data_IF_076965897835
#
_entry.id   IF_076965897835
#
_cell.length_a   1.000
_cell.length_b   1.000
_cell.length_c   1.000
_cell.angle_alpha   90.00
_cell.angle_beta   90.00
_cell.angle_gamma   90.00
#
_symmetry.space_group_name_H-M   'P 1'
#
loop_
_entity.id
_entity.type
_entity.pdbx_description
1 polymer ?
#
# COMPACT_ATOMS: atom_id res chain seq x y z
N UNK A 1 15.60 -24.36 -6.81
CA UNK A 1 15.03 -22.54 -6.90
C UNK A 1 16.27 -22.28 -6.16
N UNK A 2 16.88 -22.52 -5.38
CA UNK A 2 18.07 -22.14 -4.59
C UNK A 2 19.26 -21.81 -5.46
N UNK A 3 19.07 -22.91 -6.49
CA UNK A 3 20.69 -22.20 -7.61
C UNK A 3 20.54 -21.55 -8.40
N UNK A 4 19.32 -21.47 -9.07
CA UNK A 4 18.85 -20.46 -9.77
C UNK A 4 18.67 -18.67 -9.39
N UNK A 5 18.96 -18.60 -7.98
CA UNK A 5 19.02 -17.24 -7.50
C UNK A 5 20.70 -17.11 -7.78
N UNK A 6 21.54 -17.97 -7.24
CA UNK A 6 23.09 -16.99 -7.21
C UNK A 6 23.55 -17.13 -8.29
N UNK A 7 22.93 -17.21 -9.30
CA UNK A 7 23.22 -16.92 -10.53
C UNK A 7 22.97 -15.46 -11.20
N UNK A 8 21.90 -15.01 -10.89
CA UNK A 8 21.23 -13.59 -10.78
C UNK A 8 22.17 -12.51 -9.90
N UNK A 9 21.83 -13.19 -9.11
CA UNK A 9 23.18 -12.13 -8.02
C UNK A 9 24.33 -11.88 -8.43
N UNK A 10 25.06 -12.91 -8.86
CA UNK A 10 26.23 -12.48 -9.48
C UNK A 10 26.40 -11.35 -10.83
N UNK A 11 25.66 -11.67 -11.73
CA UNK A 11 25.03 -11.00 -12.97
C UNK A 11 24.83 -9.37 -12.77
N UNK A 12 23.94 -9.24 -11.31
CA UNK A 12 23.69 -7.95 -10.84
C UNK A 12 24.61 -7.61 -9.99
N UNK A 13 25.29 -7.90 -9.22
CA UNK A 13 26.74 -7.49 -8.71
C UNK A 13 27.66 -7.21 -9.69
N UNK A 14 27.75 -7.33 -10.36
CA UNK A 14 28.75 -7.01 -11.08
C UNK A 14 28.36 -6.09 -11.77
N UNK A 15 27.18 -5.73 -12.57
CA UNK A 15 26.48 -4.72 -13.13
C UNK A 15 26.69 -3.19 -12.40
N UNK A 16 26.43 -3.68 -10.65
CA UNK A 16 26.53 -1.85 -9.73
C UNK A 16 27.92 -2.14 -9.45
N UNK A 17 29.15 -3.23 -9.99
CA UNK A 17 30.17 -2.15 -9.58
C UNK A 17 31.06 -1.75 -10.62
N UNK A 18 30.30 -1.63 -11.61
CA UNK A 18 30.13 -0.55 -12.80
C UNK A 18 30.01 0.69 -12.65
N UNK A 19 28.80 0.94 -12.22
CA UNK A 19 28.24 2.34 -11.62
C UNK A 19 29.35 3.19 -10.43
N UNK A 20 29.81 2.21 -9.81
CA UNK A 20 30.52 2.95 -8.56
C UNK A 20 31.96 3.59 -8.93
N UNK A 21 31.89 3.83 -10.37
CA UNK A 21 33.66 4.64 -10.65
C UNK A 21 33.30 5.73 -11.77
N UNK A 22 31.69 6.23 -11.58
CA UNK A 22 31.83 7.54 -12.69
C UNK A 22 31.84 8.78 -11.48
N UNK A 23 33.06 9.36 -11.57
CA UNK A 23 33.72 10.52 -10.87
C UNK A 23 32.69 11.44 -11.69
N UNK A 24 32.03 12.37 -10.75
CA UNK A 24 31.51 13.46 -10.83
C UNK A 24 32.18 14.76 -10.30
N UNK A 25 33.24 15.02 -11.37
CA UNK A 25 33.99 16.20 -11.64
C UNK A 25 34.02 17.00 -12.96
N UNK A 26 33.31 18.01 -13.24
CA UNK A 26 33.08 18.54 -13.38
C UNK A 26 31.88 18.84 -15.27
N UNK A 27 30.77 19.49 -14.55
CA UNK A 27 29.66 20.61 -15.23
C UNK A 27 28.58 20.79 -14.99
N UNK A 28 29.17 21.95 -13.97
CA UNK A 28 28.48 22.91 -13.88
C UNK A 28 28.43 24.32 -14.55
N UNK A 29 27.36 24.57 -15.45
CA UNK A 29 27.04 25.45 -15.89
C UNK A 29 26.01 25.66 -16.86
N UNK A 30 24.64 26.38 -16.48
CA UNK A 30 23.89 27.11 -17.30
C UNK A 30 22.57 25.74 -17.47
N UNK A 31 21.84 25.09 -16.37
CA UNK A 31 20.45 24.99 -16.67
C UNK A 31 19.73 25.82 -15.92
N UNK A 32 18.79 26.71 -16.56
CA UNK A 32 17.80 27.56 -16.47
C UNK A 32 16.77 26.53 -15.35
N UNK A 33 16.43 26.56 -13.75
CA UNK A 33 15.67 26.46 -13.33
C UNK A 33 14.24 26.98 -14.02
N UNK A 34 13.52 26.67 -15.04
CA UNK A 34 12.29 27.28 -15.07
C UNK A 34 10.79 26.02 -14.38
N UNK A 35 10.47 26.42 -14.14
CA UNK A 35 8.96 26.64 -13.42
C UNK A 35 9.07 25.58 -12.01
N UNK A 36 8.82 25.93 -10.89
CA UNK A 36 7.96 25.35 -9.88
C UNK A 36 6.83 24.75 -10.80
N UNK A 37 6.69 23.63 -11.40
CA UNK A 37 5.35 22.60 -11.38
C UNK A 37 5.36 22.70 -9.80
N UNK A 38 4.03 23.21 -9.36
CA UNK A 38 3.56 22.66 -7.94
C UNK A 38 2.89 21.65 -8.35
N UNK A 39 3.15 20.06 -8.26
CA UNK A 39 3.18 19.41 -8.37
C UNK A 39 1.80 18.78 -7.22
N UNK A 40 0.57 18.93 -7.59
CA UNK A 40 -0.45 18.71 -6.21
C UNK A 40 -0.03 17.52 -5.57
N UNK A 41 0.75 17.53 -4.50
CA UNK A 41 0.81 15.76 -3.92
C UNK A 41 -0.36 15.34 -3.01
N UNK A 42 -0.47 14.39 -3.83
CA UNK A 42 -1.90 13.22 -2.98
C UNK A 42 -1.00 11.90 -2.78
N UNK A 43 -0.86 12.06 -1.11
CA UNK A 43 -0.74 10.90 -0.14
C UNK A 43 -1.84 9.84 -0.04
N UNK A 44 -1.86 8.38 -0.15
CA UNK A 44 -2.77 8.15 -0.10
C UNK A 44 -2.11 6.81 0.69
N UNK A 45 -3.26 5.84 1.44
CA UNK A 45 -2.38 4.95 2.16
C UNK A 45 -3.35 3.42 2.33
N UNK A 46 -2.17 1.87 1.92
CA UNK A 46 -2.98 1.10 1.79
C UNK A 46 -3.52 0.94 3.10
N UNK A 47 -5.38 0.06 2.88
CA UNK A 47 -5.91 -0.08 3.20
C UNK A 47 -6.46 -1.19 3.43
N UNK A 48 -6.39 -2.66 4.74
CA UNK A 48 -6.98 -4.25 4.35
C UNK A 48 -8.25 -3.72 5.08
N UNK A 49 -9.41 -4.91 4.74
CA UNK A 49 -10.31 -5.02 5.05
C UNK A 49 -10.63 -6.47 5.78
N UNK A 50 -9.65 -6.41 6.84
CA UNK A 50 -9.00 -7.28 7.46
C UNK A 50 -9.44 -7.57 9.06
N UNK A 51 -9.58 -6.15 9.62
CA UNK A 51 -9.95 -5.81 11.03
C UNK A 51 -11.28 -5.89 11.47
N UNK A 52 -12.16 -6.83 11.23
CA UNK A 52 -13.72 -7.50 11.75
C UNK A 52 -13.63 -9.02 12.11
N UNK A 53 -15.01 -9.13 12.63
CA UNK A 53 -15.45 -10.22 12.90
C UNK A 53 -15.57 -11.35 11.63
N UNK A 54 -14.69 -11.49 10.61
CA UNK A 54 -14.80 -12.35 9.93
C UNK A 54 -14.92 -14.05 10.57
N UNK A 55 -15.13 -15.42 9.85
CA UNK A 55 -15.40 -16.20 10.37
C UNK A 55 -14.62 -17.12 10.44
N UNK A 56 -13.46 -16.91 9.67
CA UNK A 56 -12.61 -18.50 9.39
C UNK A 56 -11.19 -17.60 9.03
N UNK A 57 -11.00 -16.63 8.29
CA UNK A 57 -9.13 -16.10 8.19
C UNK A 57 -8.29 -15.10 8.53
N UNK A 58 -8.54 -13.67 8.15
CA UNK A 58 -8.21 -12.72 8.82
C UNK A 58 -8.59 -12.01 10.28
N UNK A 59 -9.92 -12.03 10.17
CA UNK A 59 -10.28 -11.35 11.47
C UNK A 59 -9.53 -12.13 12.69
N UNK A 60 -10.17 -13.89 12.76
CA UNK A 60 -9.80 -14.86 13.67
C UNK A 60 -8.47 -14.19 13.71
N UNK A 61 -7.36 -14.48 12.57
CA UNK A 61 -6.14 -14.85 12.61
C UNK A 61 -5.45 -13.93 12.86
N UNK A 62 -5.84 -12.15 13.30
CA UNK A 62 -5.32 -11.36 13.39
C UNK A 62 -5.70 -11.04 14.93
N UNK A 63 -7.21 -11.08 15.34
CA UNK A 63 -7.39 -11.23 16.75
C UNK A 63 -6.23 -12.27 17.81
N UNK A 64 -5.94 -13.38 16.86
CA UNK A 64 -5.27 -14.08 17.52
C UNK A 64 -3.99 -13.51 17.65
N UNK A 65 -3.56 -13.31 17.01
CA UNK A 65 -1.95 -12.51 16.98
C UNK A 65 -1.89 -11.29 17.77
N UNK A 66 -3.08 -10.76 17.93
CA UNK A 66 -2.29 -9.25 18.92
C UNK A 66 -3.17 -9.52 20.10
N UNK A 67 -4.00 -11.02 20.27
CA UNK A 67 -4.34 -10.74 21.80
C UNK A 67 -3.14 -11.14 22.92
N UNK A 68 -1.76 -11.42 22.47
CA UNK A 68 -1.61 -11.73 23.89
C UNK A 68 -1.15 -9.67 24.18
N UNK A 69 -1.23 -9.94 25.97
CA UNK A 69 -0.48 -8.86 26.14
C UNK A 69 0.44 -8.17 25.67
N UNK A 70 1.41 -8.41 25.26
CA UNK A 70 2.68 -8.11 24.81
C UNK A 70 2.67 -7.09 23.70
N UNK A 71 1.34 -7.37 22.79
CA UNK A 71 0.88 -7.12 21.72
C UNK A 71 0.03 -5.69 21.66
N UNK A 72 -0.45 -5.73 23.03
CA UNK A 72 -1.34 -4.43 23.52
C UNK A 72 -1.27 -2.82 22.75
N UNK A 73 -0.08 -2.93 22.13
CA UNK A 73 0.45 -1.37 21.68
C UNK A 73 0.04 -1.93 20.12
N UNK A 74 -0.09 -2.57 19.38
CA UNK A 74 -0.13 -3.20 18.30
C UNK A 74 -2.12 -3.36 18.39
N UNK A 75 -2.40 -3.55 19.41
CA UNK A 75 -4.26 -3.60 18.87
C UNK A 75 -4.36 -2.41 18.87
N UNK A 76 -6.26 -2.41 17.64
CA UNK A 76 -6.28 -1.26 17.12
C UNK A 76 -7.22 -0.59 17.87
N UNK A 77 -7.80 -0.10 18.37
CA UNK A 77 -8.44 1.32 19.11
C UNK A 77 -9.86 0.75 19.31
N UNK A 78 -10.43 0.20 18.18
CA UNK A 78 -11.61 0.01 18.01
C UNK A 78 -11.48 -2.12 18.55
N UNK A 79 -10.87 -2.85 19.10
CA UNK A 79 -10.92 -3.74 19.33
C UNK A 79 -11.53 -3.99 20.72
N UNK A 80 -12.44 -5.19 21.01
CA UNK A 80 -12.48 -4.80 22.34
C UNK A 80 -11.15 -6.06 23.23
N UNK A 81 -11.09 -5.44 24.44
CA UNK A 81 -10.39 -6.10 25.21
C UNK A 81 -10.88 -6.57 26.16
N UNK A 82 -11.12 -8.19 25.88
CA UNK A 82 -11.71 -8.97 27.38
C UNK A 82 -11.41 -9.63 27.94
N UNK A 83 -9.85 -9.28 28.18
CA UNK A 83 -8.96 -9.66 29.28
C UNK A 83 -7.54 -9.42 28.90
N UNK A 84 -6.63 -9.71 30.03
CA UNK A 84 -5.31 -9.73 29.62
C UNK A 84 -4.28 -10.31 28.03
N UNK A 85 -4.95 -12.04 28.23
CA UNK A 85 -4.28 -12.06 26.73
C UNK A 85 -5.42 -12.28 25.50
N UNK A 86 -6.73 -11.75 25.87
CA UNK A 86 -7.53 -12.02 24.54
C UNK A 86 -8.60 -10.86 23.96
N UNK A 87 -8.32 -10.30 22.93
CA UNK A 87 -9.17 -9.51 22.31
C UNK A 87 -9.70 -10.20 21.33
N UNK A 88 -11.55 -9.08 20.72
CA UNK A 88 -12.09 -9.39 20.01
C UNK A 88 -12.56 -8.67 18.85
N UNK A 89 -12.88 -8.44 17.61
CA UNK A 89 -13.42 -7.56 16.77
C UNK A 89 -14.85 -7.56 17.10
N UNK A 90 -15.33 -5.98 16.69
CA UNK A 90 -17.10 -6.46 16.96
C UNK A 90 -17.28 -5.50 15.28
N UNK A 91 -18.67 -5.74 15.02
CA UNK A 91 -18.78 -5.09 13.22
C UNK A 91 -18.82 -3.68 13.96
N UNK A 92 -18.15 -2.81 13.74
CA UNK A 92 -18.16 -1.31 13.69
C UNK A 92 -19.15 -0.82 12.95
N UNK A 93 -20.49 0.16 13.74
CA UNK A 93 -20.96 1.08 13.35
C UNK A 93 -20.76 2.16 12.46
N UNK A 94 -21.44 2.58 11.84
CA UNK A 94 -20.94 3.88 10.94
C UNK A 94 -20.60 5.13 11.40
N UNK A 95 -20.98 5.31 12.93
CA UNK A 95 -20.06 6.29 13.79
C UNK A 95 -19.01 6.02 14.04
N UNK A 96 -18.24 5.12 14.17
CA UNK A 96 -16.89 3.95 14.95
C UNK A 96 -16.38 4.52 13.50
N UNK A 97 -16.80 4.14 12.22
CA UNK A 97 -16.07 4.11 10.96
C UNK A 97 -15.58 5.57 10.67
N UNK A 98 -16.73 6.43 11.33
CA UNK A 98 -16.95 7.84 10.62
C UNK A 98 -15.56 8.63 11.38
N UNK A 99 -15.58 7.45 12.89
CA UNK A 99 -14.57 7.97 14.00
C UNK A 99 -12.97 7.75 13.31
N UNK A 100 -12.79 6.77 12.50
CA UNK A 100 -11.75 6.38 11.83
C UNK A 100 -11.28 6.76 10.32
N UNK A 101 -12.53 7.14 9.49
CA UNK A 101 -12.05 8.60 8.64
C UNK A 101 -11.45 9.53 9.09
N UNK A 102 -12.00 9.99 10.30
CA UNK A 102 -11.58 11.42 10.89
C UNK A 102 -9.97 11.32 11.56
N UNK A 103 -9.71 9.90 11.92
CA UNK A 103 -8.16 9.91 12.26
C UNK A 103 -7.38 9.89 10.91
N UNK A 104 -7.36 9.45 9.79
CA UNK A 104 -7.02 9.72 8.19
C UNK A 104 -7.33 11.10 8.22
N UNK A 105 -8.18 11.58 8.30
CA UNK A 105 -8.30 13.34 7.50
C UNK A 105 -7.48 14.12 8.41
N UNK A 106 -6.95 13.61 9.91
CA UNK A 106 -6.39 14.19 10.80
C UNK A 106 -4.75 13.55 10.37
N UNK A 107 -4.74 13.14 10.11
CA UNK A 107 -3.13 12.37 9.16
C UNK A 107 -3.14 13.07 8.64
N UNK A 108 -3.51 14.31 7.40
CA UNK A 108 -3.96 14.54 6.31
C UNK A 108 -3.71 13.67 5.04
N UNK A 109 -4.18 12.63 5.36
CA UNK A 109 -4.33 11.10 4.04
C UNK A 109 -4.98 12.08 3.36
N UNK A 110 -4.79 11.84 1.64
CA UNK A 110 -5.84 12.19 0.83
C UNK A 110 -6.66 11.29 -0.02
N UNK A 111 -6.27 9.71 0.40
CA UNK A 111 -6.82 8.61 0.29
C UNK A 111 -6.66 7.77 0.57
N UNK A 112 -7.96 6.64 0.97
CA UNK A 112 -7.30 5.01 1.14
C UNK A 112 -7.37 4.21 -0.23
N UNK A 113 -5.97 3.52 -0.23
CA UNK A 113 -6.27 2.51 -1.24
C UNK A 113 -6.54 1.29 -0.66
N UNK A 114 -8.39 0.88 -1.06
CA UNK A 114 -8.50 -0.02 -0.07
C UNK A 114 -8.20 -1.52 -1.16
N UNK A 115 -8.03 -2.81 -0.58
CA UNK A 115 -8.11 -4.00 -1.39
C UNK A 115 -9.76 -4.04 -1.95
N UNK A 116 -9.72 -3.92 -3.09
CA UNK A 116 -11.25 -4.02 -3.93
C UNK A 116 -11.40 -5.83 -3.94
N UNK A 117 -12.39 -6.52 -3.04
CA UNK A 117 -12.07 -7.98 -3.71
C UNK A 117 -13.48 -8.32 -4.80
N UNK A 118 -13.57 -9.12 -5.31
CA UNK A 118 -14.55 -9.30 -6.87
C UNK A 118 -16.03 -10.13 -5.81
N UNK A 119 -16.34 -9.91 -4.99
CA UNK A 119 -16.97 -11.10 -4.56
C UNK A 119 -18.36 -11.51 -5.65
N UNK A 120 -18.65 -11.50 -6.37
CA UNK A 120 -19.12 -12.50 -7.42
C UNK A 120 -18.40 -13.42 -7.64
N UNK A 121 -16.93 -13.04 -8.11
CA UNK A 121 -16.34 -14.04 -8.39
C UNK A 121 -15.85 -15.00 -7.28
N UNK A 122 -15.66 -14.29 -6.39
CA UNK A 122 -15.43 -14.74 -4.65
C UNK A 122 -16.53 -16.02 -3.89
N UNK A 123 -17.44 -15.52 -4.39
CA UNK A 123 -18.77 -16.30 -4.32
C UNK A 123 -18.72 -17.62 -5.40
N UNK A 124 -18.51 -17.55 -6.40
CA UNK A 124 -18.39 -18.39 -7.11
C UNK A 124 -17.25 -19.30 -6.82
N UNK A 125 -16.47 -19.08 -6.39
CA UNK A 125 -14.98 -20.20 -6.33
C UNK A 125 -15.02 -20.33 -4.83
N UNK A 126 -16.34 -19.96 -4.26
CA UNK A 126 -16.45 -20.35 -2.70
C UNK A 126 -17.33 -21.71 -3.16
N UNK A 127 -18.44 -21.21 -3.78
CA UNK A 127 -19.37 -22.73 -3.94
C UNK A 127 -18.90 -23.75 -5.01
N UNK A 128 -17.73 -23.86 -4.83
CA UNK A 128 -16.91 -25.23 -5.52
C UNK A 128 -16.29 -26.01 -4.74
N UNK A 129 -16.11 -25.03 -3.56
CA UNK A 129 -15.92 -26.58 -2.56
C UNK A 129 -16.67 -25.97 -1.23
N UNK A 130 -17.12 -27.49 -0.76
CA UNK A 130 -18.12 -27.15 -0.29
C UNK A 130 -17.96 -26.86 2.19
N UNK A 131 -17.33 -25.71 1.93
CA UNK A 131 -17.09 -25.38 2.90
C UNK A 131 -18.00 -23.68 2.85
N UNK A 132 -19.18 -23.67 4.31
CA UNK A 132 -19.50 -22.60 4.93
C UNK A 132 -18.81 -21.43 4.73
N UNK A 133 -18.44 -20.70 3.76
CA UNK A 133 -17.91 -19.58 3.55
C UNK A 133 -18.82 -18.35 3.07
N UNK A 134 -19.78 -18.51 2.95
CA UNK A 134 -21.23 -17.91 2.62
C UNK A 134 -21.37 -16.27 3.27
N UNK A 135 -20.92 -16.63 4.66
CA UNK A 135 -21.05 -15.28 5.04
C UNK A 135 -19.81 -14.31 4.90
N UNK A 136 -18.64 -15.26 4.80
CA UNK A 136 -17.16 -14.50 4.82
C UNK A 136 -17.28 -13.26 3.48
N UNK A 137 -18.02 -14.05 2.30
CA UNK A 137 -17.86 -13.28 1.08
C UNK A 137 -18.58 -12.16 0.59
N UNK A 138 -19.94 -12.13 1.63
CA UNK A 138 -21.12 -11.09 2.12
C UNK A 138 -20.65 -9.80 2.70
N UNK A 139 -18.88 -10.05 3.35
CA UNK A 139 -18.81 -8.89 4.62
C UNK A 139 -16.82 -8.67 3.62
N UNK A 140 -16.81 -8.74 2.57
CA UNK A 140 -15.79 -8.44 1.96
C UNK A 140 -16.13 -7.26 1.26
N UNK A 141 -15.20 -5.93 1.05
CA UNK A 141 -15.18 -4.39 0.89
C UNK A 141 -16.21 -3.95 2.14
N UNK A 142 -15.64 -4.26 3.34
CA UNK A 142 -16.97 -3.62 4.87
C UNK A 142 -16.42 -2.54 4.89
N UNK A 143 -14.85 -2.23 5.31
CA UNK A 143 -14.53 -0.82 5.20
C UNK A 143 -14.92 0.47 4.19
N UNK A 144 -14.28 -0.72 3.08
CA UNK A 144 -14.99 0.37 1.71
C UNK A 144 -16.22 1.42 1.84
N UNK A 145 -17.29 0.02 1.79
CA UNK A 145 -18.67 0.59 2.12
C UNK A 145 -18.81 1.40 3.40
N UNK A 146 -18.49 1.01 4.30
CA UNK A 146 -18.98 2.13 5.23
C UNK A 146 -18.29 3.79 5.03
N UNK A 147 -16.89 3.57 4.29
CA UNK A 147 -16.42 4.98 3.38
C UNK A 147 -17.61 5.44 2.69
N UNK A 148 -18.04 5.11 1.75
CA UNK A 148 -19.12 5.13 0.92
C UNK A 148 -20.45 5.62 1.18
N UNK A 149 -20.77 5.16 2.33
CA UNK A 149 -21.66 5.82 3.38
C UNK A 149 -21.49 7.19 4.46
N UNK A 150 -20.25 6.96 4.23
CA UNK A 150 -19.91 7.83 5.34
C UNK A 150 -20.17 9.24 5.18
N UNK A 151 -20.58 10.58 6.53
CA UNK A 151 -20.70 11.65 5.51
C UNK A 151 -19.90 12.22 5.53
N UNK A 152 -18.25 11.87 6.16
CA UNK A 152 -16.91 12.01 5.78
C UNK A 152 -16.16 12.23 3.98
N UNK A 153 -17.13 10.98 3.38
CA UNK A 153 -16.68 10.47 2.20
C UNK A 153 -15.52 11.30 1.46
N UNK A 154 -16.51 12.67 1.52
CA UNK A 154 -15.97 13.68 0.45
C UNK A 154 -14.83 14.70 1.07
N UNK A 155 -14.38 14.05 2.20
CA UNK A 155 -12.87 14.73 2.62
C UNK A 155 -12.02 14.16 2.43
N UNK A 156 -12.06 13.05 2.13
CA UNK A 156 -10.89 11.86 2.24
C UNK A 156 -11.54 10.69 0.60
N UNK A 157 -10.32 11.32 -0.20
CA UNK A 157 -10.96 10.08 -1.30
C UNK A 157 -10.57 8.10 -1.24
N UNK A 158 -10.88 7.75 -2.11
CA UNK A 158 -11.02 6.34 -2.41
C UNK A 158 -10.01 6.18 -3.58
N UNK A 159 -8.98 4.75 -3.83
CA UNK A 159 -8.99 4.00 -4.83
C UNK A 159 -8.84 2.54 -4.74
N UNK A 160 -9.15 2.02 -5.81
CA UNK A 160 -8.98 1.02 -5.46
C UNK A 160 -7.65 -0.18 -5.49
N UNK A 161 -7.44 -1.11 -4.92
CA UNK A 161 -6.27 -2.06 -5.45
C UNK A 161 -7.28 -3.54 -5.78
N UNK A 162 -6.71 -3.70 -6.80
CA UNK A 162 -7.44 -5.21 -7.23
C UNK A 162 -6.33 -5.97 -7.10
N UNK A 163 -7.02 -7.25 -6.08
CA UNK A 163 -6.05 -8.64 -5.69
C UNK A 163 -6.12 -9.57 -6.40
N UNK A 164 -5.26 -11.09 -5.85
CA UNK A 164 -5.86 -12.24 -6.60
C UNK A 164 -7.00 -12.57 -6.86
N UNK A 165 -7.91 -11.94 -6.10
CA UNK A 165 -9.46 -13.21 -6.21
C UNK A 165 -9.59 -12.87 -7.47
N UNK A 166 -10.80 -13.74 -7.51
CA UNK A 166 -11.35 -13.94 -9.24
C UNK A 166 -12.52 -12.98 -9.10
N UNK A 167 -12.60 -12.31 -10.24
CA UNK A 167 -13.45 -11.36 -10.54
C UNK A 167 -14.56 -11.56 -11.90
N UNK A 168 -15.96 -11.08 -11.31
CA UNK A 168 -16.89 -11.69 -12.91
C UNK A 168 -17.35 -10.05 -13.34
N UNK A 169 -17.90 -10.06 -14.01
CA UNK A 169 -18.46 -8.72 -14.72
C UNK A 169 -19.21 -8.04 -13.96
N UNK A 170 -20.06 -8.29 -13.04
CA UNK A 170 -20.77 -7.64 -12.07
C UNK A 170 -19.83 -6.91 -11.35
N UNK A 171 -18.77 -7.19 -10.53
CA UNK A 171 -17.60 -6.82 -10.18
C UNK A 171 -17.12 -5.88 -10.76
N UNK A 172 -16.15 -5.97 -12.14
CA UNK A 172 -16.06 -4.86 -12.68
C UNK A 172 -16.93 -3.57 -13.22
N UNK A 173 -18.32 -4.29 -13.15
CA UNK A 173 -19.44 -2.71 -13.16
C UNK A 173 -19.45 -2.30 -11.89
N UNK A 174 -19.21 -2.80 -10.58
CA UNK A 174 -19.14 -2.02 -8.98
C UNK A 174 -18.16 -1.18 -9.29
N UNK A 175 -17.12 -1.69 -9.89
CA UNK A 175 -15.67 -1.27 -9.75
C UNK A 175 -15.81 0.01 -10.80
N UNK A 176 -16.13 -0.27 -11.67
CA UNK A 176 -16.07 1.14 -12.84
C UNK A 176 -17.60 2.03 -12.41
N UNK A 177 -18.50 2.17 -11.75
CA UNK A 177 -19.60 2.67 -11.35
C UNK A 177 -18.83 3.58 -10.15
N UNK A 178 -17.67 2.89 -9.34
CA UNK A 178 -17.56 3.44 -7.77
C UNK A 178 -16.55 4.73 -8.21
N UNK A 179 -15.30 4.56 -9.90
CA UNK A 179 -14.90 5.17 -10.53
C UNK A 179 -15.20 6.51 -10.72
N UNK A 180 -16.50 6.62 -11.14
CA UNK A 180 -17.27 7.78 -11.58
C UNK A 180 -17.71 8.28 -10.57
N UNK A 181 -17.49 8.10 -9.24
CA UNK A 181 -17.69 9.07 -7.91
C UNK A 181 -16.98 10.08 -7.92
N UNK A 182 -16.95 11.53 -7.23
CA UNK A 182 -16.62 12.30 -7.15
C UNK A 182 -15.53 12.05 -5.79
N UNK A 183 -15.59 11.51 -4.86
CA UNK A 183 -15.06 11.01 -4.29
C UNK A 183 -13.98 9.72 -4.64
N UNK A 184 -13.72 9.25 -5.45
CA UNK A 184 -12.63 8.45 -6.35
C UNK A 184 -11.64 8.69 -6.54
N UNK A 185 -10.81 9.00 -6.11
CA UNK A 185 -9.08 9.65 -6.92
C UNK A 185 -8.67 9.42 -7.90
N UNK A 186 -8.15 10.40 -8.85
CA UNK A 186 -7.96 10.79 -9.98
C UNK A 186 -6.70 11.27 -10.60
N UNK A 187 -6.11 10.67 -11.15
CA UNK A 187 -4.88 11.99 -11.87
C UNK A 187 -5.40 12.48 -13.37
N UNK A 188 -5.47 13.71 -13.48
CA UNK A 188 -6.08 14.50 -15.05
C UNK A 188 -7.42 13.94 -15.50
N UNK A 189 -8.41 13.65 -14.25
CA UNK A 189 -9.42 12.96 -14.17
C UNK A 189 -9.57 11.57 -14.68
N UNK A 190 -8.05 10.87 -14.79
CA UNK A 190 -8.63 9.49 -15.51
C UNK A 190 -8.34 8.58 -13.44
N UNK A 191 -9.23 7.78 -13.59
CA UNK A 191 -9.20 7.00 -12.14
C UNK A 191 -8.38 6.46 -11.82
N UNK A 192 -8.30 6.03 -10.27
CA UNK A 192 -6.08 5.37 -10.11
C UNK A 192 -6.77 3.66 -9.59
N UNK A 193 -6.48 2.87 -10.34
CA UNK A 193 -6.54 1.74 -9.78
C UNK A 193 -5.07 0.88 -9.62
N UNK A 194 -4.95 0.20 -8.58
CA UNK A 194 -3.80 -0.45 -8.31
C UNK A 194 -3.82 -2.12 -8.22
N UNK A 195 -2.58 -2.57 -9.20
CA UNK A 195 -3.07 -3.77 -9.29
C UNK A 195 -1.73 -4.47 -8.46
N UNK A 196 -2.34 -5.19 -7.31
CA UNK A 196 -1.95 -6.41 -6.48
C UNK A 196 -0.66 -7.59 -6.81
N UNK A 197 0.31 -7.46 -7.16
CA UNK A 197 1.08 -9.27 -7.50
C UNK A 197 0.83 -9.41 -8.56
N UNK A 198 -0.05 -9.20 -9.30
CA UNK A 198 0.11 -9.59 -10.83
C UNK A 198 -0.65 -8.73 -11.87
N UNK A 199 -0.08 -8.63 -12.94
CA UNK A 199 -1.08 -8.12 -14.20
C UNK A 199 -1.51 -8.97 -14.83
N UNK A 200 -2.86 -8.55 -14.41
CA UNK A 200 -3.80 -9.92 -14.82
C UNK A 200 -4.78 -9.21 -16.46
N UNK A 201 -4.68 -9.69 -17.61
CA UNK A 201 -4.89 -9.07 -18.78
C UNK A 201 -6.11 -9.39 -19.05
N UNK A 202 -7.27 -10.39 -18.48
CA UNK A 202 -8.38 -10.52 -18.38
C UNK A 202 -8.86 -9.69 -17.14
N UNK A 203 -8.41 -9.42 -16.12
CA UNK A 203 -9.54 -8.27 -15.45
C UNK A 203 -8.85 -6.88 -15.71
N UNK A 204 -8.18 -6.52 -16.34
CA UNK A 204 -8.07 -5.28 -17.12
C UNK A 204 -8.68 -5.00 -18.43
N UNK A 205 -8.83 -5.90 -18.72
CA UNK A 205 -9.97 -5.95 -19.83
C UNK A 205 -11.15 -5.88 -19.72
N UNK A 206 -11.62 -7.15 -18.69
CA UNK A 206 -13.13 -6.44 -18.03
C UNK A 206 -13.15 -4.91 -17.10
N UNK A 207 -12.50 -4.30 -16.77
CA UNK A 207 -12.45 -3.30 -16.01
C UNK A 207 -12.52 -2.26 -17.29
N UNK A 208 -11.69 -2.54 -18.47
CA UNK A 208 -12.07 -1.38 -19.83
C UNK A 208 -13.23 -1.96 -20.21
N UNK A 209 -14.08 -3.17 -20.31
CA UNK A 209 -15.39 -2.78 -20.82
C UNK A 209 -16.07 -2.37 -19.74
N UNK A 210 -15.90 -2.42 -18.97
CA UNK A 210 -17.28 -2.44 -17.71
C UNK A 210 -16.81 -0.57 -17.82
N UNK A 211 -15.94 -0.08 -17.67
CA UNK A 211 -15.62 1.20 -17.36
C UNK A 211 -16.49 2.48 -18.91
N UNK A 212 -15.92 1.65 -20.54
CA UNK A 212 -16.97 1.91 -21.33
C UNK A 212 -18.21 1.78 -21.44
N UNK A 213 -19.30 0.97 -20.38
CA UNK A 213 -20.47 0.53 -20.55
C UNK A 213 -20.74 1.33 -19.90
N UNK A 214 -20.40 1.75 -18.49
CA UNK A 214 -20.70 3.27 -17.66
C UNK A 214 -20.38 4.20 -18.00
N UNK A 215 -19.79 4.82 -19.17
CA UNK A 215 -19.40 6.04 -19.77
C UNK A 215 -18.41 6.53 -18.74
N UNK A 216 -17.36 5.90 -18.11
CA UNK A 216 -16.64 6.41 -17.69
C UNK A 216 -15.08 6.61 -18.44
N UNK A 217 -14.31 7.27 -17.68
CA UNK A 217 -13.19 7.37 -17.89
C UNK A 217 -11.84 6.34 -17.67
N UNK A 218 -11.65 6.24 -18.80
CA UNK A 218 -10.28 5.01 -18.88
C UNK A 218 -8.98 5.57 -17.75
N UNK A 219 -9.31 4.16 -16.64
CA UNK A 219 -8.10 4.16 -15.28
C UNK A 219 -6.69 4.47 -16.28
N UNK A 220 -6.25 4.75 -14.73
CA UNK A 220 -4.54 4.61 -14.71
C UNK A 220 -4.47 3.33 -13.71
N UNK A 221 -3.60 2.42 -14.68
CA UNK A 221 -3.33 1.31 -13.91
C UNK A 221 -1.97 1.49 -13.44
N UNK A 222 -1.75 0.98 -12.11
CA UNK A 222 -0.41 1.04 -11.54
C UNK A 222 -0.02 -0.27 -10.84
N UNK A 223 0.79 -1.34 -11.28
CA UNK A 223 1.19 -2.57 -10.97
C UNK A 223 1.82 -2.19 -9.23
N UNK A 224 1.65 -3.03 -8.41
CA UNK A 224 1.98 -2.56 -6.90
C UNK A 224 2.43 -4.20 -7.19
N UNK A 225 3.82 -4.82 -6.43
CA UNK A 225 4.83 -5.88 -6.23
C UNK A 225 5.32 -5.76 -5.18
N UNK A 226 5.66 -6.58 -4.17
CA UNK A 226 6.42 -6.89 -2.97
C UNK A 226 7.84 -7.24 -4.23
N UNK A 227 8.99 -7.17 -3.96
CA UNK A 227 9.89 -7.96 -4.05
C UNK A 227 10.60 -7.33 -5.40
N UNK A 228 11.22 -8.06 -6.04
CA UNK A 228 11.30 -7.64 -7.88
C UNK A 228 10.13 -8.22 -8.55
N UNK A 229 10.37 -7.08 -10.02
CA UNK A 229 9.60 -7.06 -10.77
C UNK A 229 9.34 -8.63 -11.17
N UNK A 230 7.86 -9.52 -12.01
CA UNK A 230 7.87 -10.66 -11.91
C UNK A 230 8.54 -10.31 -13.83
N UNK A 231 9.29 -11.16 -14.33
CA UNK A 231 9.51 -11.30 -15.75
C UNK A 231 8.62 -12.02 -16.59
N UNK A 232 8.68 -11.58 -17.88
CA UNK A 232 7.45 -12.42 -18.61
C UNK A 232 6.17 -11.52 -18.13
N UNK A 233 5.74 -10.76 -17.54
CA UNK A 233 4.42 -9.97 -17.13
C UNK A 233 4.30 -8.80 -18.40
N UNK A 234 2.90 -8.80 -18.78
CA UNK A 234 2.20 -7.80 -19.53
C UNK A 234 2.68 -6.22 -19.02
N UNK A 235 3.43 -6.04 -19.20
CA UNK A 235 3.83 -4.64 -18.18
C UNK A 235 3.23 -3.30 -19.17
N UNK A 236 3.08 -3.63 -20.75
CA UNK A 236 2.32 -2.80 -21.83
C UNK A 236 0.92 -2.87 -21.77
N UNK A 237 0.10 -3.36 -20.45
CA UNK A 237 -0.86 -3.04 -20.09
C UNK A 237 -0.80 -1.87 -19.09
N UNK A 238 -0.33 -1.53 -18.21
CA UNK A 238 -0.11 -0.88 -17.29
C UNK A 238 0.70 0.54 -17.48
N UNK A 239 -0.03 1.67 -16.83
CA UNK A 239 0.37 3.59 -17.03
C UNK A 239 2.00 3.50 -16.29
N UNK A 240 1.89 2.68 -14.87
CA UNK A 240 2.57 2.98 -13.74
C UNK A 240 3.15 1.45 -12.55
N UNK A 241 4.37 1.85 -12.21
CA UNK A 241 4.80 1.04 -11.35
C UNK A 241 4.84 1.69 -9.84
N UNK A 242 4.83 0.73 -8.70
CA UNK A 242 4.45 1.10 -7.24
C UNK A 242 4.97 -0.22 -6.56
N UNK A 243 5.21 0.08 -5.77
CA UNK A 243 5.52 -1.57 -4.02
C UNK A 243 4.48 -1.47 -3.56
N UNK A 244 4.35 -3.22 -3.16
CA UNK A 244 3.38 -3.05 -1.91
C UNK A 244 4.41 -2.67 -0.84
N UNK A 245 4.70 -3.99 -0.36
CA UNK A 245 5.46 -3.80 0.98
C UNK A 245 6.95 -4.24 1.42
N UNK A 246 7.86 -3.54 1.84
CA UNK A 246 9.15 -3.85 1.77
C UNK A 246 9.32 -4.88 2.64
N UNK A 247 8.90 -5.53 3.49
CA UNK A 247 8.88 -6.85 4.39
C UNK A 247 9.72 -7.66 3.75
N UNK A 248 10.81 -8.34 4.90
CA UNK A 248 11.93 -9.12 4.31
C UNK A 248 13.19 -8.85 3.49
N UNK A 249 13.44 -7.51 3.68
CA UNK A 249 14.49 -6.82 3.36
C UNK A 249 15.13 -6.98 5.16
N UNK A 250 16.63 -6.98 4.94
CA UNK A 250 17.72 -6.98 6.77
C UNK A 250 17.78 -5.76 6.41
N UNK A 251 16.57 -4.95 7.30
CA UNK A 251 16.06 -3.45 7.80
C UNK A 251 16.04 -4.20 9.42
N UNK A 252 16.87 -3.45 10.42
CA UNK A 252 16.80 -3.42 11.98
C UNK A 252 16.08 -2.07 12.21
N UNK A 253 16.11 -0.70 11.17
CA UNK A 253 15.91 -0.14 11.77
C UNK A 253 15.08 0.70 10.52
N UNK A 254 14.57 1.73 11.06
CA UNK A 254 12.98 2.25 10.24
C UNK A 254 13.88 3.49 9.06
N UNK A 255 14.92 3.73 9.50
CA UNK A 255 16.04 4.43 8.76
C UNK A 255 16.36 3.26 7.11
N UNK A 256 17.03 2.35 7.91
CA UNK A 256 17.48 1.20 6.86
C UNK A 256 16.11 0.67 5.84
N UNK A 257 14.94 0.69 6.48
CA UNK A 257 13.35 -0.27 6.02
C UNK A 257 13.29 1.28 4.95
N UNK A 258 13.55 2.83 4.68
CA UNK A 258 13.28 4.04 4.04
C UNK A 258 14.11 3.53 2.79
N UNK A 259 15.43 3.90 3.10
CA UNK A 259 16.60 3.80 2.34
C UNK A 259 16.42 2.69 1.60
N UNK A 260 16.41 1.61 1.80
CA UNK A 260 16.35 0.06 1.01
C UNK A 260 15.07 0.37 0.19
N UNK A 261 13.85 0.63 0.93
CA UNK A 261 12.22 0.78 0.12
C UNK A 261 12.78 1.71 -1.22
N UNK A 262 13.41 2.84 -0.61
CA UNK A 262 13.75 3.56 -1.82
C UNK A 262 14.64 3.12 -2.88
N UNK A 263 15.64 2.07 -2.69
CA UNK A 263 16.42 1.63 -4.07
C UNK A 263 15.37 0.93 -4.24
N UNK A 264 14.17 0.30 -3.89
CA UNK A 264 13.40 -0.46 -4.71
C UNK A 264 12.20 0.31 -5.50
N UNK A 265 11.83 1.09 -5.24
CA UNK A 265 11.77 2.49 -6.10
C UNK A 265 12.11 2.64 -7.42
N UNK A 266 13.58 3.66 -7.23
CA UNK A 266 14.48 3.76 -8.07
C UNK A 266 14.50 2.44 -9.06
N UNK A 267 15.11 1.17 -8.44
CA UNK A 267 14.59 -0.37 -9.34
C UNK A 267 13.64 -0.11 -10.84
N UNK A 268 12.24 0.22 -10.00
CA UNK A 268 11.23 0.21 -10.30
C UNK A 268 10.83 1.43 -11.51
N UNK A 269 11.49 2.57 -11.07
CA UNK A 269 11.35 3.55 -11.80
C UNK A 269 11.91 3.84 -12.97
N UNK A 270 13.20 2.84 -13.03
CA UNK A 270 14.41 2.03 -13.82
C UNK A 270 13.78 1.05 -14.90
N UNK A 271 13.31 0.23 -14.68
CA UNK A 271 13.23 -0.61 -14.95
C UNK A 271 12.91 -0.84 -16.45
N UNK A 272 12.42 0.04 -17.13
CA UNK A 272 12.44 0.40 -18.45
C UNK A 272 13.35 1.02 -19.35
N UNK A 273 13.64 1.90 -18.13
CA UNK A 273 15.56 2.31 -19.35
C UNK A 273 16.78 1.12 -19.01
N UNK A 274 16.64 0.09 -18.21
CA UNK A 274 17.60 -0.84 -18.42
C UNK A 274 16.94 -1.83 -18.52
N UNK A 275 15.95 -1.92 -19.30
CA UNK A 275 15.53 -2.76 -20.44
C UNK A 275 15.05 -4.61 -19.82
N UNK A 276 14.68 -4.19 -18.27
CA UNK A 276 14.40 -4.70 -17.79
C UNK A 276 12.92 -5.60 -17.54
N UNK A 277 12.09 -4.72 -18.26
CA UNK A 277 10.93 -5.11 -18.86
C UNK A 277 10.82 -4.31 -20.01
N UNK A 278 9.96 -5.20 -20.57
CA UNK A 278 9.65 -4.54 -22.18
C UNK A 278 8.30 -3.93 -22.04
N UNK A 279 7.63 -2.25 -21.88
CA UNK A 279 7.14 -1.54 -21.40
C UNK A 279 7.58 -0.45 -22.24
N UNK A 280 6.91 -0.03 -23.00
CA UNK A 280 7.11 1.65 -23.69
C UNK A 280 6.06 2.29 -23.29
N UNK A 281 5.58 2.17 -22.28
CA UNK A 281 4.18 2.70 -21.94
C UNK A 281 4.39 3.01 -20.28
N UNK A 282 4.77 2.83 -19.83
CA UNK A 282 5.50 2.91 -18.13
C UNK A 282 6.30 4.18 -18.28
N UNK A 283 5.16 5.03 -17.74
CA UNK A 283 5.80 6.41 -17.94
C UNK A 283 5.55 7.10 -16.19
N UNK A 284 5.20 6.38 -15.36
CA UNK A 284 4.69 6.75 -13.84
C UNK A 284 5.28 5.98 -13.09
N UNK A 285 5.47 6.60 -11.72
CA UNK A 285 5.93 6.10 -10.76
C UNK A 285 5.53 6.29 -9.12
N UNK A 286 4.64 5.75 -8.47
CA UNK A 286 4.11 5.71 -6.95
C UNK A 286 4.99 5.53 -6.13
N UNK A 287 5.66 6.32 -5.77
CA UNK A 287 6.56 6.08 -4.60
C UNK A 287 5.99 5.40 -3.15
N UNK A 288 6.57 4.05 -2.58
CA UNK A 288 5.73 3.70 -1.40
C UNK A 288 6.42 4.07 0.05
N UNK A 289 6.39 4.77 0.77
CA UNK A 289 7.04 4.78 1.52
C UNK A 289 6.63 4.17 2.69
N UNK A 290 7.22 2.89 4.04
CA UNK A 290 7.08 2.10 5.02
C UNK A 290 7.22 2.93 6.27
N UNK A 291 5.80 2.57 6.71
CA UNK A 291 5.66 3.22 8.36
C UNK A 291 5.97 2.55 9.36
N UNK A 292 6.67 1.57 9.02
CA UNK A 292 7.15 0.15 10.15
C UNK A 292 7.22 -0.96 9.72
N UNK A 293 7.95 -2.36 10.00
CA UNK A 293 7.70 -3.08 9.83
C UNK A 293 8.32 -4.15 11.12
N UNK A 294 7.31 -4.34 12.14
CA UNK A 294 7.68 -5.37 12.92
C UNK A 294 6.69 -6.30 12.85
N UNK A 295 6.92 -7.47 12.63
CA UNK A 295 6.15 -8.74 12.40
C UNK A 295 6.11 -9.50 13.24
N UNK A 296 6.35 -9.32 14.61
CA UNK A 296 6.62 -9.75 16.17
C UNK A 296 5.31 -10.13 16.37
N UNK A 297 3.94 -10.13 16.55
CA UNK A 297 3.00 -10.62 16.23
C UNK A 297 2.83 -12.31 15.10
N UNK A 298 3.70 -12.35 14.32
CA UNK A 298 3.13 -13.37 13.32
C UNK A 298 4.65 -14.31 13.57
N UNK A 299 5.51 -13.59 14.44
CA UNK A 299 6.36 -14.42 15.00
C UNK A 299 5.71 -15.40 15.90
N UNK A 300 5.37 -14.77 16.53
CA UNK A 300 4.65 -15.33 17.85
C UNK A 300 3.90 -16.41 17.50
N UNK A 301 3.00 -16.21 16.57
CA UNK A 301 1.31 -17.27 15.90
C UNK A 301 1.86 -17.12 14.10
N UNK A 302 2.53 -17.78 14.08
CA UNK A 302 2.52 -17.69 12.49
C UNK A 302 1.57 -17.66 11.44
N UNK A 303 1.81 -16.99 10.51
CA UNK A 303 0.85 -16.95 8.91
C UNK A 303 0.88 -18.25 8.71
N UNK A 304 -0.57 -18.50 7.83
CA UNK A 304 -0.71 -19.99 7.00
C UNK A 304 0.20 -19.46 5.68
N UNK A 305 0.00 -18.00 5.49
CA UNK A 305 1.08 -17.58 3.99
C UNK A 305 2.52 -17.62 3.74
N UNK A 306 3.05 -17.25 4.86
CA UNK A 306 4.24 -16.93 5.44
C UNK A 306 4.98 -17.39 6.64
N UNK A 307 6.13 -17.38 6.54
CA UNK A 307 7.17 -17.40 8.45
C UNK A 307 7.90 -16.64 8.16
N UNK A 308 8.25 -15.60 9.42
CA UNK A 308 8.91 -14.66 9.83
C UNK A 308 10.04 -14.84 10.83
N UNK A 309 10.21 -16.63 10.72
CA UNK A 309 10.89 -16.77 12.24
C UNK A 309 12.55 -15.99 12.51
N UNK A 310 12.95 -15.71 11.24
CA UNK A 310 14.35 -15.13 10.62
C UNK A 310 14.27 -14.03 9.93
N UNK A 311 13.55 -12.80 9.91
CA UNK A 311 12.96 -11.74 9.81
C UNK A 311 13.53 -10.31 10.34
N UNK A 312 14.51 -9.96 9.61
CA UNK A 312 14.91 -8.74 11.06
C UNK A 312 13.96 -7.60 10.64
N UNK A 313 13.60 -7.09 12.06
CA UNK A 313 12.20 -5.80 11.70
C UNK A 313 12.74 -4.90 12.30
N UNK A 314 12.43 -3.62 12.16
CA UNK A 314 12.12 -2.07 12.35
C UNK A 314 11.66 -2.25 13.09
N UNK A 315 11.56 -1.73 14.61
CA UNK A 315 11.01 -1.66 15.53
C UNK A 315 9.66 0.05 15.00
N UNK A 316 8.44 0.10 15.64
CA UNK A 316 7.99 0.99 15.33
C UNK A 316 8.91 2.37 15.49
N UNK A 317 8.76 3.10 14.41
CA UNK A 317 9.01 4.38 14.04
C UNK A 317 8.87 5.53 15.37
N UNK A 318 9.62 6.35 16.07
CA UNK A 318 9.23 7.40 16.67
C UNK A 318 9.04 8.50 15.84
N UNK A 319 8.14 9.74 16.19
CA UNK A 319 7.73 10.98 15.57
C UNK A 319 8.90 11.15 14.77
N UNK A 320 9.70 11.24 15.64
CA UNK A 320 10.66 12.19 14.75
C UNK A 320 11.71 11.19 13.71
N UNK A 321 11.95 10.15 13.94
CA UNK A 321 12.09 8.71 13.10
C UNK A 321 11.50 8.88 11.67
N UNK A 322 10.34 9.38 11.83
CA UNK A 322 9.89 9.48 10.44
C UNK A 322 9.42 10.67 9.63
N UNK A 323 9.74 11.75 10.34
CA UNK A 323 9.92 13.02 9.78
C UNK A 323 11.41 12.80 9.65
N UNK A 324 12.39 12.92 10.18
CA UNK A 324 13.58 12.70 9.35
C UNK A 324 13.35 12.10 7.95
N UNK A 325 12.92 10.43 8.30
CA UNK A 325 13.38 9.94 7.27
C UNK A 325 12.60 10.25 5.74
N UNK A 326 11.44 10.78 5.78
CA UNK A 326 10.52 11.59 5.32
C UNK A 326 11.25 12.92 4.30
N UNK A 327 12.02 13.61 5.39
CA UNK A 327 12.65 14.30 4.76
C UNK A 327 13.42 13.89 3.19
N UNK A 328 14.62 12.81 3.99
CA UNK A 328 15.19 12.25 3.10
C UNK A 328 14.88 11.52 2.00
N UNK A 329 13.54 10.97 2.44
CA UNK A 329 12.57 10.60 0.69
C UNK A 329 12.46 11.31 0.04
N UNK A 330 11.99 12.74 0.43
CA UNK A 330 11.28 13.39 -0.43
C UNK A 330 12.92 14.66 -0.84
N UNK A 331 13.94 14.54 -0.53
CA UNK A 331 15.49 14.96 -1.22
C UNK A 331 15.37 13.95 -2.33
N UNK A 332 14.94 12.72 -2.26
CA UNK A 332 15.65 11.58 -2.67
C UNK A 332 14.84 11.47 -4.04
N UNK A 333 13.22 11.71 -4.10
CA UNK A 333 12.57 12.13 -5.37
C UNK A 333 13.02 13.19 -5.88
N UNK A 334 13.10 14.03 -5.32
CA UNK A 334 13.48 15.11 -6.03
C UNK A 334 14.77 15.04 -6.85
N UNK A 335 16.24 14.24 -6.26
CA UNK A 335 17.24 14.47 -6.68
C UNK A 335 17.71 13.20 -7.52
N UNK A 336 16.89 12.32 -7.63
CA UNK A 336 16.78 10.79 -8.26
C UNK A 336 16.28 11.11 -9.51
N UNK A 337 17.01 10.93 -10.77
CA UNK A 337 16.25 11.53 -12.22
C UNK A 337 15.43 10.29 -12.91
N UNK A 338 15.54 9.09 -12.09
CA UNK A 338 14.18 8.13 -12.76
C UNK A 338 12.99 8.12 -11.88
N UNK A 339 13.27 8.42 -10.66
CA UNK A 339 12.09 8.80 -9.79
C UNK A 339 11.26 10.27 -10.24
N UNK A 340 12.38 11.28 -10.33
CA UNK A 340 11.74 12.58 -10.40
C UNK A 340 10.81 12.78 -11.68
N UNK A 341 11.59 11.93 -12.81
CA UNK A 341 11.17 12.39 -13.80
C UNK A 341 9.71 11.62 -14.32
N UNK A 342 9.44 10.48 -13.73
CA UNK A 342 8.33 9.63 -13.41
C UNK A 342 7.41 9.85 -12.63
N UNK A 343 7.82 10.74 -11.40
CA UNK A 343 7.27 11.07 -10.29
C UNK A 343 5.71 11.72 -10.63
N UNK A 344 4.39 11.40 -10.92
CA UNK A 344 3.63 12.66 -10.94
C UNK A 344 2.69 13.18 -9.54
N UNK A 345 3.20 13.12 -8.81
CA UNK A 345 2.48 13.58 -7.47
C UNK A 345 1.67 12.60 -6.45
N UNK A 346 1.73 12.05 -6.75
CA UNK A 346 1.47 10.43 -5.72
C UNK A 346 2.17 9.79 -5.02
N UNK A 347 1.93 9.42 -3.85
CA UNK A 347 2.57 8.73 -2.47
C UNK A 347 1.97 7.98 -1.78
N UNK A 348 2.26 6.80 -2.28
CA UNK A 348 1.70 5.74 -1.39
C UNK A 348 2.24 5.27 0.15
N UNK A 349 1.88 5.23 1.39
CA UNK A 349 2.06 4.81 2.33
C UNK A 349 1.86 3.36 2.97
N UNK A 350 2.68 2.52 3.31
CA UNK A 350 2.43 1.04 3.70
C UNK A 350 2.31 1.05 5.10
N UNK A 351 0.91 0.52 6.03
CA UNK A 351 -0.12 1.04 5.85
C UNK A 351 -1.09 1.28 6.63
N UNK A 352 -2.21 1.89 6.50
CA UNK A 352 -3.43 2.25 7.55
C UNK A 352 -3.54 1.18 8.54
N UNK A 353 -3.48 -0.05 8.53
CA UNK A 353 -3.82 -1.19 9.26
C UNK A 353 -2.81 -2.79 9.53
N UNK A 354 -2.40 -3.07 8.88
CA UNK A 354 -1.36 -3.90 8.64
C UNK A 354 -0.75 -4.33 10.43
N UNK A 355 -1.21 -4.15 11.66
CA UNK A 355 -1.16 -4.76 13.19
C UNK A 355 0.27 -5.52 13.25
N UNK A 356 -0.25 -6.81 12.85
CA UNK A 356 0.20 -8.01 12.98
C UNK A 356 1.77 -7.81 12.12
N UNK A 357 2.00 -7.01 11.47
CA UNK A 357 3.23 -6.62 10.83
C UNK A 357 4.20 -5.34 11.09
N UNK A 358 3.33 -4.73 12.14
CA UNK A 358 3.76 -3.60 12.59
C UNK A 358 3.92 -2.41 11.84
N UNK A 359 3.05 -2.23 10.61
CA UNK A 359 2.97 -1.03 9.87
C UNK A 359 1.74 -0.42 9.50
N UNK A 360 1.16 0.54 10.70
CA UNK A 360 0.09 0.99 10.89
C UNK A 360 -0.03 2.28 11.36
N UNK A 361 -1.12 2.94 10.84
CA UNK A 361 -0.82 4.56 11.11
C UNK A 361 -2.10 4.91 11.71
N UNK A 362 -3.41 3.87 11.77
CA UNK A 362 -4.60 3.97 12.61
C UNK A 362 -4.07 3.80 14.11
N UNK A 363 -4.69 4.58 15.58
CA UNK A 363 -4.82 4.90 16.46
C UNK A 363 -5.16 3.01 17.02
N UNK A 364 -3.95 2.85 17.98
CA UNK A 364 -3.73 1.83 18.78
C UNK A 364 -3.99 1.93 20.20
N UNK A 365 -4.03 0.87 20.95
CA UNK A 365 -4.25 1.28 22.63
C UNK A 365 -2.77 1.76 23.12
N UNK A 366 -2.31 2.33 24.43
CA UNK A 366 -1.48 1.91 24.85
C UNK A 366 -1.67 1.18 26.09
N UNK A 367 -0.08 0.64 26.85
CA UNK A 367 -0.24 -0.13 27.82
C UNK A 367 -1.62 -0.04 28.94
N UNK A 368 -2.06 1.26 29.29
CA UNK A 368 -2.89 1.52 30.24
C UNK A 368 -4.30 1.75 29.56
N UNK A 369 -4.36 1.02 28.43
CA UNK A 369 -5.63 0.98 27.38
C UNK A 369 -5.72 2.64 26.97
N UNK A 370 -5.69 3.24 27.14
CA UNK A 370 -5.65 4.81 26.56
C UNK A 370 -5.31 4.58 24.86
N UNK A 371 -6.23 5.56 24.15
CA UNK A 371 -5.94 5.59 22.72
C UNK A 371 -4.81 6.67 22.49
N UNK A 372 -3.67 5.56 21.39
CA UNK A 372 -2.21 5.91 21.36
C UNK A 372 -2.92 6.63 19.49
N UNK A 373 -2.43 8.34 19.03
CA UNK A 373 -2.56 8.80 18.24
C UNK A 373 -1.44 9.63 17.70
N UNK A 374 -0.21 9.01 18.18
CA UNK A 374 1.02 9.63 18.19
C UNK A 374 1.55 9.73 16.64
N UNK A 375 1.17 8.28 16.31
CA UNK A 375 0.94 8.17 14.58
C UNK A 375 0.82 8.90 13.55
N UNK A 376 -0.89 9.16 14.35
CA UNK A 376 -1.48 10.28 13.58
C UNK A 376 -1.09 11.77 13.33
N UNK A 377 -0.77 11.76 14.85
CA UNK A 377 0.19 13.31 14.58
C UNK A 377 1.35 13.35 13.44
N UNK A 378 2.41 12.02 13.72
CA UNK A 378 3.44 12.03 13.21
C UNK A 378 3.40 12.30 11.58
N UNK A 379 2.46 11.34 11.17
CA UNK A 379 2.23 11.41 9.79
C UNK A 379 1.17 12.53 8.87
N UNK A 380 0.62 13.21 9.81
CA UNK A 380 0.10 14.64 9.78
C UNK A 380 1.24 15.41 9.48
N UNK A 381 2.61 15.47 10.07
CA UNK A 381 3.78 16.04 9.90
C UNK A 381 4.37 16.01 8.87
N UNK A 382 4.62 14.85 8.87
CA UNK A 382 4.84 13.98 7.12
C UNK A 382 4.39 14.68 5.97
N UNK A 383 3.40 14.53 6.04
CA UNK A 383 2.50 14.88 4.87
C UNK A 383 2.46 16.33 4.71
N UNK A 384 2.52 17.12 5.49
CA UNK A 384 2.57 18.64 5.64
C UNK A 384 4.07 18.97 4.80
N UNK A 385 5.20 18.51 5.56
CA UNK A 385 5.91 18.79 4.71
C UNK A 385 6.65 18.26 3.15
N UNK A 386 5.84 16.67 2.84
CA UNK A 386 5.93 16.33 1.17
C UNK A 386 5.10 17.72 0.62
N UNK A 387 3.87 17.81 1.24
CA UNK A 387 2.99 19.08 0.21
C UNK A 387 4.04 20.27 0.28
N UNK A 388 4.69 20.64 1.05
CA UNK A 388 5.28 21.86 1.01
C UNK A 388 6.89 21.73 0.64
N UNK A 389 7.21 20.90 0.18
CA UNK A 389 8.55 20.63 -0.23
C UNK A 389 9.07 19.88 -1.42
N UNK A 390 7.54 19.19 -2.08
CA UNK A 390 7.66 18.12 -3.29
C UNK A 390 7.00 19.26 -4.45
#
# INVERSE_FOLDING_TARGET
MIEYNKTVDRAVKRKTKHLKSFDFGGIMSSLKTDSKTNKNIRVGVVNWDCSHPSSEWWGQYQTRTLSPKKFRTYTPYYADILGEDKIEYHWRNQEEFDRELQYAIDAKIDYFAYVFYGEQGSRAHVRTKESDCSDMVYKLNYARRMHESSKLRDKIAMAAIMGKHPFLEPDYLELAELMKQPYYEKYNGRPLVFLFWQINEKDIEGVLKAVEQVGGEKPLFIAMFGGRLPMHTRYDLVDGLSAYSFGGLNMNTHKELVEGGFEENIWRASARENELIDAKNIDKTVPLYPVGWDPSPRVNIPSPWATYDDVPYAKSPSEQELLDCSKWFAEKIKTTECVRDTFFGHILMFAWNEFEEGAWICPTYNEDLTINTEKVGAVAKVIKYWKENL
#
